data_IF_238043484858
#
_entry.id   IF_238043484858
#
_cell.length_a   1.000
_cell.length_b   1.000
_cell.length_c   1.000
_cell.angle_alpha   90.00
_cell.angle_beta   90.00
_cell.angle_gamma   90.00
#
_symmetry.space_group_name_H-M   'P 1'
#
loop_
_entity.id
_entity.type
_entity.pdbx_description
1 polymer ?
#
# COMPACT_ATOMS: atom_id res chain seq x y z
N UNK A 1 36.52 12.33 -16.19
CA UNK A 1 35.50 13.18 -15.10
C UNK A 1 34.28 12.50 -15.70
N UNK A 2 34.10 11.34 -14.65
CA UNK A 2 33.17 10.40 -14.95
C UNK A 2 31.62 10.80 -14.35
N UNK A 3 31.06 11.46 -15.20
CA UNK A 3 29.92 12.34 -15.16
C UNK A 3 29.01 11.98 -13.41
N UNK A 4 29.03 12.93 -12.98
CA UNK A 4 28.07 13.43 -11.41
C UNK A 4 26.87 13.37 -11.56
N UNK A 5 26.36 13.44 -13.12
CA UNK A 5 24.88 13.57 -13.15
C UNK A 5 24.56 12.02 -13.00
N UNK A 6 24.91 11.03 -13.24
CA UNK A 6 24.73 9.30 -13.35
C UNK A 6 24.51 8.97 -12.01
N UNK A 7 25.79 9.42 -11.21
CA UNK A 7 25.54 9.12 -9.79
C UNK A 7 24.44 9.85 -9.32
N UNK A 8 24.04 11.30 -9.27
CA UNK A 8 22.77 12.02 -8.93
C UNK A 8 21.33 11.47 -9.37
N UNK A 9 21.22 10.93 -10.58
CA UNK A 9 19.75 10.20 -11.40
C UNK A 9 19.92 8.77 -10.51
N UNK A 10 21.05 7.81 -10.25
CA UNK A 10 20.87 6.23 -9.29
C UNK A 10 20.62 7.02 -8.03
N UNK A 11 21.11 7.98 -7.51
CA UNK A 11 21.03 8.32 -6.19
C UNK A 11 19.35 9.46 -5.98
N UNK A 12 19.15 9.97 -7.21
CA UNK A 12 17.62 10.16 -6.91
C UNK A 12 16.62 8.96 -7.19
N UNK A 13 16.57 8.21 -7.91
CA UNK A 13 16.11 7.07 -8.60
C UNK A 13 16.16 6.23 -7.22
N UNK A 14 17.17 5.93 -6.79
CA UNK A 14 17.03 4.90 -4.90
C UNK A 14 16.59 5.60 -4.03
N UNK A 15 16.48 7.09 -3.94
CA UNK A 15 16.30 8.19 -2.91
C UNK A 15 14.63 7.96 -3.08
N UNK A 16 14.03 8.07 -3.90
CA UNK A 16 12.30 8.12 -4.91
C UNK A 16 12.25 6.33 -4.51
N UNK A 17 12.51 5.74 -4.72
CA UNK A 17 12.74 4.34 -4.12
C UNK A 17 12.47 4.08 -2.69
N UNK A 18 13.73 4.70 -2.06
CA UNK A 18 13.50 5.11 -0.81
C UNK A 18 12.34 5.89 0.38
N UNK A 19 12.18 6.37 -0.51
CA UNK A 19 11.02 7.81 -0.10
C UNK A 19 9.58 7.42 -0.60
N UNK A 20 9.46 5.84 -1.66
CA UNK A 20 8.19 5.68 -1.60
C UNK A 20 8.02 3.79 -0.83
N UNK A 21 9.28 3.83 -0.67
CA UNK A 21 9.38 2.68 0.31
C UNK A 21 9.35 3.01 1.65
N UNK A 22 9.66 4.41 1.97
CA UNK A 22 9.85 4.47 3.13
C UNK A 22 8.35 5.75 3.82
N UNK A 23 8.09 6.21 2.46
CA UNK A 23 6.30 6.96 2.69
C UNK A 23 5.82 5.54 2.70
N UNK A 24 5.57 4.59 1.67
CA UNK A 24 5.13 3.18 1.92
C UNK A 24 5.03 2.55 3.57
N UNK A 25 6.46 2.52 3.83
CA UNK A 25 6.64 1.65 5.20
C UNK A 25 6.47 2.97 6.58
N UNK A 26 6.19 4.09 6.04
CA UNK A 26 5.31 4.81 6.77
C UNK A 26 3.58 5.33 7.12
N UNK A 27 3.45 4.54 5.73
CA UNK A 27 1.91 4.40 5.86
C UNK A 27 1.94 2.59 6.20
N UNK A 28 2.92 1.77 6.12
CA UNK A 28 2.72 -0.10 6.88
C UNK A 28 2.70 0.20 7.97
N UNK A 29 3.86 1.13 8.61
CA UNK A 29 4.06 0.63 10.12
C UNK A 29 3.51 2.29 10.82
N UNK A 30 2.46 2.96 9.98
CA UNK A 30 1.39 3.88 10.57
C UNK A 30 0.15 2.98 10.76
N UNK A 31 -0.11 2.34 9.55
CA UNK A 31 -1.29 1.39 9.69
C UNK A 31 -1.41 -0.13 11.09
N UNK A 32 -0.10 -0.41 11.25
CA UNK A 32 0.10 -1.50 11.93
C UNK A 32 1.10 -1.06 13.69
N UNK A 33 1.59 -0.19 13.87
CA UNK A 33 2.11 0.31 14.92
C UNK A 33 2.55 2.04 15.43
N UNK A 34 2.10 2.48 15.04
CA UNK A 34 2.39 3.99 14.88
C UNK A 34 1.13 4.57 15.93
N UNK A 35 1.94 5.50 17.12
CA UNK A 35 1.06 5.83 18.61
C UNK A 35 0.23 7.31 17.60
N UNK A 36 0.33 7.87 16.41
CA UNK A 36 -0.67 8.76 16.21
C UNK A 36 -1.11 9.04 14.74
N UNK A 37 -2.10 7.75 13.96
CA UNK A 37 -2.78 8.03 12.76
C UNK A 37 -1.70 6.60 12.02
N UNK A 38 -2.81 5.39 11.70
CA UNK A 38 -4.19 5.07 11.34
C UNK A 38 -4.78 4.52 11.82
N UNK A 39 -4.73 4.65 13.85
CA UNK A 39 -5.84 4.56 14.36
C UNK A 39 -7.21 5.17 14.20
N UNK A 40 -7.81 5.25 13.29
CA UNK A 40 -9.24 5.61 12.53
C UNK A 40 -10.05 4.38 12.39
N UNK A 41 -9.64 4.05 10.96
CA UNK A 41 -10.44 2.76 10.55
C UNK A 41 -10.70 1.39 11.30
N UNK A 42 -9.81 0.77 11.66
CA UNK A 42 -10.01 -0.18 12.64
C UNK A 42 -10.41 0.02 13.69
N UNK A 43 -9.88 1.11 14.80
CA UNK A 43 -10.60 1.53 15.55
C UNK A 43 -11.92 2.29 15.31
N UNK A 44 -12.52 2.65 14.37
CA UNK A 44 -13.60 2.90 14.20
C UNK A 44 -14.60 1.80 13.68
N UNK A 45 -14.36 0.83 13.25
CA UNK A 45 -14.74 -0.87 12.63
C UNK A 45 -14.95 -1.16 14.41
N UNK A 46 -14.26 -0.82 15.29
CA UNK A 46 -14.43 -1.90 16.71
C UNK A 46 -14.91 -0.92 17.42
N UNK A 47 -15.08 0.40 17.98
CA UNK A 47 -15.29 1.29 18.48
C UNK A 47 -16.66 1.93 18.23
N UNK A 48 -16.91 2.30 16.98
CA UNK A 48 -18.21 3.37 16.74
C UNK A 48 -19.29 2.57 15.60
N UNK A 49 -18.81 1.11 14.82
CA UNK A 49 -19.70 0.38 14.15
C UNK A 49 -21.03 -0.52 15.12
N UNK A 50 -20.44 -1.13 16.48
CA UNK A 50 -21.51 -1.60 17.00
C UNK A 50 -21.62 -3.10 16.53
N UNK A 51 -20.62 -3.62 15.89
CA UNK A 51 -20.85 -4.83 15.10
C UNK A 51 -21.46 -5.70 15.41
N UNK A 52 -22.30 -6.94 14.64
CA UNK A 52 -22.59 -7.90 15.95
C UNK A 52 -22.00 -8.93 15.54
N UNK A 53 -21.67 -10.10 16.47
CA UNK A 53 -20.88 -11.27 16.16
C UNK A 53 -20.74 -11.62 14.65
N UNK A 54 -21.79 -12.36 14.00
CA UNK A 54 -21.39 -12.53 13.05
C UNK A 54 -20.99 -11.34 11.94
N UNK A 55 -21.22 -9.58 12.28
CA UNK A 55 -20.39 -9.18 11.32
C UNK A 55 -18.82 -9.14 11.14
N UNK A 56 -18.74 -9.76 12.82
CA UNK A 56 -16.98 -9.65 12.79
C UNK A 56 -16.88 -10.77 12.32
N UNK A 57 -17.48 -12.07 12.21
CA UNK A 57 -17.01 -12.96 11.20
C UNK A 57 -16.99 -12.84 9.95
N UNK A 58 -17.83 -12.08 9.32
CA UNK A 58 -17.69 -12.21 8.11
C UNK A 58 -16.60 -11.15 7.88
N UNK A 59 -15.95 -9.49 8.21
CA UNK A 59 -14.96 -8.92 8.33
C UNK A 59 -13.79 -9.63 8.65
N UNK A 60 -13.64 -10.80 9.43
CA UNK A 60 -12.38 -10.91 9.83
C UNK A 60 -12.07 -12.33 8.68
N UNK A 61 -12.90 -12.85 7.67
CA UNK A 61 -12.91 -13.96 6.63
C UNK A 61 -12.61 -12.80 5.64
N UNK A 62 -12.86 -11.51 5.53
CA UNK A 62 -12.40 -10.52 4.09
C UNK A 62 -10.99 -9.94 4.86
N UNK A 63 -10.47 -9.39 6.04
CA UNK A 63 -9.47 -9.53 6.40
C UNK A 63 -8.38 -10.48 5.86
N UNK A 64 -8.92 -11.82 6.59
CA UNK A 64 -7.63 -12.92 6.39
C UNK A 64 -7.68 -12.94 4.28
N UNK A 65 -8.55 -12.76 3.52
CA UNK A 65 -8.12 -13.01 2.00
C UNK A 65 -7.45 -11.89 1.64
N UNK A 66 -7.73 -10.79 2.12
CA UNK A 66 -6.88 -9.32 1.81
C UNK A 66 -5.54 -9.67 2.29
N UNK A 67 -5.59 -10.00 3.50
CA UNK A 67 -4.20 -9.84 3.93
C UNK A 67 -3.34 -11.12 2.87
N UNK A 68 -4.16 -12.28 2.79
CA UNK A 68 -3.03 -13.13 1.55
C UNK A 68 -2.53 -12.61 0.31
N UNK A 69 -3.73 -11.71 -0.26
CA UNK A 69 -3.30 -11.05 -1.40
C UNK A 69 -2.21 -9.54 -1.74
N UNK A 70 -2.37 -9.53 -0.46
CA UNK A 70 -1.42 -7.94 0.22
C UNK A 70 -0.11 -8.80 -0.04
N UNK A 71 -0.21 -9.84 0.85
CA UNK A 71 1.34 -10.53 1.08
C UNK A 71 2.04 -10.91 -0.53
N UNK A 72 0.98 -11.68 -1.34
CA UNK A 72 1.14 -11.88 -2.51
C UNK A 72 2.08 -10.52 -3.77
N UNK A 73 0.95 -9.88 -3.53
CA UNK A 73 1.79 -8.53 -4.33
C UNK A 73 2.98 -7.50 -3.89
N UNK A 74 3.11 -7.61 -2.38
CA UNK A 74 4.30 -7.33 -1.58
C UNK A 74 5.46 -8.18 -2.15
N UNK A 75 5.74 -9.03 -2.01
CA UNK A 75 6.55 -10.31 -2.46
C UNK A 75 7.06 -9.83 -3.98
N UNK A 76 5.92 -9.66 -4.70
CA UNK A 76 6.14 -9.25 -6.25
C UNK A 76 6.99 -7.53 -6.56
N UNK A 77 6.52 -6.73 -5.31
CA UNK A 77 7.25 -5.32 -5.27
C UNK A 77 8.76 -5.62 -5.00
N UNK A 78 9.13 -6.58 -4.19
CA UNK A 78 10.27 -6.84 -3.58
C UNK A 78 11.27 -7.63 -4.76
N UNK A 79 10.51 -8.87 -5.53
CA UNK A 79 11.20 -9.14 -6.18
C UNK A 79 11.50 -8.41 -8.00
N UNK A 80 10.55 -7.44 -8.07
CA UNK A 80 11.20 -6.37 -8.97
C UNK A 80 11.95 -5.18 -8.79
N UNK A 81 12.13 -5.28 -7.70
CA UNK A 81 13.28 -4.52 -7.04
C UNK A 81 14.60 -5.28 -6.39
N UNK A 82 14.78 -6.07 -6.78
CA UNK A 82 15.47 -7.14 -6.93
C UNK A 82 16.17 -7.20 -8.16
N UNK A 83 14.92 -7.61 -8.91
CA UNK A 83 15.38 -7.36 -10.58
C UNK A 83 15.72 -6.50 -11.01
N UNK A 84 15.34 -5.04 -10.85
CA UNK A 84 16.11 -3.70 -10.71
C UNK A 84 17.69 -3.31 -10.68
N UNK A 85 17.75 -3.66 -9.15
CA UNK A 85 19.62 -3.88 -8.69
C UNK A 85 19.79 -4.54 -9.38
N UNK A 86 19.48 -5.52 -9.93
CA UNK A 86 20.46 -6.77 -10.69
C UNK A 86 20.95 -6.23 -11.91
N UNK A 87 19.67 -5.80 -12.90
CA UNK A 87 19.85 -4.94 -14.04
C UNK A 87 20.81 -3.85 -14.38
N UNK A 88 20.42 -3.06 -13.37
CA UNK A 88 21.88 -1.82 -13.04
C UNK A 88 22.80 -2.11 -12.62
N UNK A 89 23.23 -3.15 -11.60
CA UNK A 89 24.83 -3.38 -11.50
C UNK A 89 25.18 -4.42 -12.66
N UNK A 90 24.27 -4.89 -13.74
CA UNK A 90 24.94 -5.69 -14.90
C UNK A 90 24.85 -4.75 -16.26
N UNK A 91 24.46 -3.73 -16.20
CA UNK A 91 24.60 -2.73 -17.33
C UNK A 91 24.92 -1.31 -17.33
N UNK A 92 25.01 -1.24 -16.33
CA UNK A 92 25.50 0.73 -15.85
C UNK A 92 24.59 1.61 -16.12
N UNK A 93 23.61 0.95 -16.88
CA UNK A 93 22.90 2.30 -17.43
C UNK A 93 21.14 2.01 -17.85
N UNK A 94 20.57 2.44 -17.70
CA UNK A 94 18.88 2.19 -18.14
C UNK A 94 19.18 1.46 -19.21
N UNK A 95 18.53 0.27 -18.95
CA UNK A 95 18.52 -0.99 -20.25
C UNK A 95 16.94 -1.73 -19.81
N UNK A 96 17.24 -2.38 -21.27
CA UNK A 96 15.40 -3.01 -21.71
C UNK A 96 15.29 -3.50 -20.43
N UNK A 97 16.19 -4.34 -19.37
CA UNK A 97 16.23 -4.76 -18.12
C UNK A 97 15.76 -4.47 -17.27
N UNK A 98 16.21 -2.76 -17.24
CA UNK A 98 15.69 -2.09 -15.72
C UNK A 98 14.72 -1.80 -16.21
N UNK A 99 14.48 -1.17 -17.63
CA UNK A 99 12.59 -1.04 -17.93
C UNK A 99 12.03 -1.90 -17.49
N UNK A 100 12.21 -2.94 -17.85
CA UNK A 100 11.30 -4.42 -17.48
C UNK A 100 10.82 -4.47 -16.08
N UNK A 101 11.95 -4.71 -15.36
CA UNK A 101 11.75 -4.69 -14.00
C UNK A 101 11.06 -3.80 -13.15
N UNK A 102 11.36 -1.97 -13.73
CA UNK A 102 10.35 -0.78 -13.16
C UNK A 102 8.92 -1.08 -13.58
N UNK A 103 8.61 -1.92 -14.65
CA UNK A 103 7.07 -2.04 -15.24
C UNK A 103 6.48 -3.24 -14.45
N UNK A 104 7.58 -4.26 -14.07
CA UNK A 104 6.92 -5.32 -13.38
C UNK A 104 6.53 -4.55 -11.47
N UNK A 105 7.59 -3.85 -11.37
CA UNK A 105 6.87 -2.46 -9.74
C UNK A 105 5.86 -2.33 -9.68
N UNK A 106 5.68 -1.41 -11.29
CA UNK A 106 4.13 -0.41 -11.19
C UNK A 106 2.79 -1.14 -11.35
N UNK A 107 3.36 -2.40 -11.94
CA UNK A 107 2.10 -3.38 -11.85
C UNK A 107 1.87 -3.88 -10.46
N UNK A 108 2.76 -4.29 -9.67
CA UNK A 108 2.72 -5.33 -8.45
C UNK A 108 2.00 -3.93 -7.29
N UNK A 109 2.34 -2.77 -7.26
CA UNK A 109 1.66 -1.35 -6.98
C UNK A 109 0.39 -0.75 -6.89
N UNK A 110 0.08 -0.85 -8.54
CA UNK A 110 -1.09 -0.43 -8.72
C UNK A 110 -2.00 -1.60 -8.31
N UNK A 111 -1.53 -2.75 -8.81
CA UNK A 111 -2.52 -4.07 -8.20
C UNK A 111 -2.60 -3.71 -6.71
N UNK A 112 -1.96 -3.75 -5.96
CA UNK A 112 -1.98 -3.23 -4.56
C UNK A 112 -2.89 -2.20 -4.04
N UNK A 113 -3.28 -1.01 -4.59
CA UNK A 113 -3.78 0.21 -4.63
C UNK A 113 -5.29 -0.51 -5.13
N UNK A 114 -5.75 -0.99 -6.35
CA UNK A 114 -6.92 -1.44 -6.77
C UNK A 114 -7.30 -2.69 -5.56
N UNK A 115 -6.52 -3.83 -4.67
CA UNK A 115 -7.25 -4.30 -3.95
C UNK A 115 -7.21 -4.10 -2.42
N UNK A 116 -7.03 -2.81 -2.49
CA UNK A 116 -6.88 -1.69 -0.98
C UNK A 116 -8.37 -1.28 -1.38
N UNK A 117 -8.52 -0.44 -2.27
CA UNK A 117 -9.51 0.12 -2.63
C UNK A 117 -10.65 -1.05 -2.59
N UNK A 118 -10.99 -2.01 -3.43
CA UNK A 118 -11.77 -3.09 -3.54
C UNK A 118 -12.10 -3.37 -2.00
N UNK A 119 -11.11 -4.07 -0.94
CA UNK A 119 -11.22 -4.49 0.52
C UNK A 119 -12.23 -3.48 1.37
N UNK A 120 -11.65 -2.14 1.04
CA UNK A 120 -12.47 -0.90 2.10
C UNK A 120 -14.04 -0.79 1.08
N UNK A 121 -14.07 -1.17 0.68
CA UNK A 121 -15.76 -1.51 -0.51
C UNK A 121 -16.13 -2.78 0.47
N UNK A 122 -15.51 -4.01 -0.19
CA UNK A 122 -15.88 -4.90 0.34
C UNK A 122 -16.47 -4.93 1.83
N UNK A 123 -15.58 -4.79 2.92
CA UNK A 123 -15.96 -4.34 4.06
C UNK A 123 -17.15 -3.58 4.02
N UNK A 124 -17.53 -2.87 3.51
CA UNK A 124 -18.75 -2.10 3.84
C UNK A 124 -20.37 -2.68 2.91
N UNK A 125 -19.64 -3.66 2.17
CA UNK A 125 -21.41 -4.58 1.75
C UNK A 125 -21.26 -5.45 3.09
N UNK A 126 -20.95 -5.54 4.21
CA UNK A 126 -21.03 -6.47 5.38
C UNK A 126 -22.08 -5.18 6.48
N UNK A 127 -22.37 -4.34 6.64
CA UNK A 127 -22.82 -2.97 7.08
C UNK A 127 -23.61 -2.77 7.03
N UNK A 128 -24.96 -2.29 8.12
CA UNK A 128 -26.10 -2.09 8.11
C UNK A 128 -26.44 -0.88 7.19
N UNK A 129 -27.11 -0.13 6.47
CA UNK A 129 -27.64 1.23 6.23
C UNK A 129 -27.23 2.06 7.14
N UNK A 130 -27.21 2.10 8.34
CA UNK A 130 -26.89 3.26 9.45
C UNK A 130 -25.25 2.82 9.15
N UNK A 131 -24.97 1.82 10.00
CA UNK A 131 -23.12 1.57 9.68
C UNK A 131 -22.30 2.00 8.44
N UNK A 132 -23.16 1.71 7.50
CA UNK A 132 -22.31 2.35 6.10
C UNK A 132 -22.28 3.73 5.62
N UNK A 133 -23.09 4.58 6.45
CA UNK A 133 -23.04 6.02 6.42
C UNK A 133 -21.97 5.87 7.40
N UNK A 134 -21.48 5.75 8.66
CA UNK A 134 -20.89 6.01 9.76
C UNK A 134 -19.55 5.97 8.73
N UNK A 135 -19.07 5.18 8.61
CA UNK A 135 -18.16 3.90 7.56
C UNK A 135 -17.49 4.71 6.50
N UNK A 136 -18.58 5.37 5.67
CA UNK A 136 -18.49 6.39 4.17
C UNK A 136 -17.85 8.06 4.59
N UNK A 137 -18.04 8.28 5.98
CA UNK A 137 -17.76 9.90 6.61
C UNK A 137 -16.15 9.58 7.14
N UNK A 138 -16.02 8.20 7.40
CA UNK A 138 -14.65 7.88 8.17
C UNK A 138 -13.58 7.91 7.06
N UNK A 139 -14.05 6.96 5.48
CA UNK A 139 -13.15 7.20 4.45
C UNK A 139 -13.13 8.40 3.86
N UNK A 140 -14.07 9.27 3.44
CA UNK A 140 -14.18 10.62 3.28
C UNK A 140 -12.96 11.53 4.21
N UNK A 141 -13.22 10.95 5.30
CA UNK A 141 -11.75 12.09 6.13
C UNK A 141 -10.71 11.46 5.97
N UNK A 142 -10.37 10.74 6.28
CA UNK A 142 -9.19 9.87 5.88
C UNK A 142 -8.44 9.87 4.66
N UNK A 143 -9.08 10.55 3.56
CA UNK A 143 -9.05 10.36 2.03
C UNK A 143 -8.74 12.18 2.00
N UNK A 144 -9.65 12.68 2.39
CA UNK A 144 -8.92 14.19 2.93
C UNK A 144 -8.08 14.87 3.48
N UNK A 145 -8.08 14.24 4.97
CA UNK A 145 -6.42 14.64 5.40
C UNK A 145 -5.08 14.01 4.81
N UNK A 146 -5.55 13.14 3.80
CA UNK A 146 -4.21 12.70 2.93
C UNK A 146 -3.86 14.15 2.07
N UNK A 147 -4.31 15.04 1.76
CA UNK A 147 -3.94 16.28 1.06
C UNK A 147 -3.74 17.51 1.54
N UNK A 148 -3.25 17.34 3.11
CA UNK A 148 -2.59 18.13 3.45
C UNK A 148 -1.01 18.42 4.00
#
# INVERSE_FOLDING_TARGET
MIGSGRVVLVAILLSALTAAAGGWLGVRYGLTHSPGSPVSLNRLLHRQLDLTAEQRQRLAALEAVYAARRKVLEARELAANRELGAALLAEHRYGPKAAQAIGKFAIAMTALQVATVRHVMDMRTVLTPRQAQTYDQAIAKALDSSGQ
#
